data_IF_333098061390
#
_entry.id   IF_333098061390
#
_cell.length_a   1.000
_cell.length_b   1.000
_cell.length_c   1.000
_cell.angle_alpha   90.00
_cell.angle_beta   90.00
_cell.angle_gamma   90.00
#
_symmetry.space_group_name_H-M   'P 1'
#
loop_
_entity.id
_entity.type
_entity.pdbx_description
1 polymer ?
#
# COMPACT_ATOMS: atom_id res chain seq x y z
N UNK A 1 1.52 15.65 -32.68
CA UNK A 1 1.33 14.59 -31.90
C UNK A 1 2.38 13.92 -30.79
N UNK A 2 2.23 13.35 -29.84
CA UNK A 2 2.76 13.84 -28.49
C UNK A 2 2.72 12.58 -27.71
N UNK A 3 3.23 11.20 -27.81
CA UNK A 3 4.34 10.19 -27.69
C UNK A 3 2.71 9.73 -26.39
N UNK A 4 2.29 8.33 -26.98
CA UNK A 4 1.28 7.81 -26.37
C UNK A 4 2.60 6.72 -26.00
N UNK A 5 3.11 6.31 -25.33
CA UNK A 5 4.24 5.15 -24.90
C UNK A 5 3.53 5.27 -23.39
N UNK A 6 2.27 4.63 -23.08
CA UNK A 6 1.80 4.00 -21.44
C UNK A 6 3.27 3.65 -21.17
N UNK A 7 2.95 4.05 -19.53
CA UNK A 7 3.69 3.52 -18.72
C UNK A 7 3.32 1.74 -18.68
N UNK A 8 4.41 0.60 -19.35
CA UNK A 8 4.11 -0.85 -18.76
C UNK A 8 4.48 -0.42 -16.86
N UNK A 9 3.19 -0.85 -16.40
CA UNK A 9 3.60 -1.61 -15.15
C UNK A 9 3.20 -3.07 -15.06
N UNK A 10 4.14 -3.38 -14.07
CA UNK A 10 4.25 -5.14 -14.37
C UNK A 10 4.61 -5.47 -13.26
N UNK A 11 4.53 -6.57 -12.29
CA UNK A 11 5.04 -7.24 -11.05
C UNK A 11 7.01 -7.54 -11.92
N UNK A 12 7.31 -7.17 -12.56
CA UNK A 12 9.00 -8.00 -12.93
C UNK A 12 9.48 -6.65 -13.81
N UNK A 13 9.30 -5.82 -14.02
CA UNK A 13 10.01 -4.47 -14.56
C UNK A 13 9.78 -3.49 -13.84
N UNK A 14 10.61 -2.55 -13.97
CA UNK A 14 11.17 -1.43 -13.45
C UNK A 14 10.88 -0.17 -14.27
N UNK A 15 9.89 0.90 -13.63
CA UNK A 15 9.07 1.66 -14.62
C UNK A 15 9.24 2.87 -13.64
N UNK A 16 10.31 4.20 -14.15
CA UNK A 16 9.76 5.73 -13.80
C UNK A 16 8.19 5.73 -13.42
N UNK A 17 7.05 5.67 -12.29
CA UNK A 17 6.01 6.19 -12.13
C UNK A 17 6.33 7.88 -12.29
N UNK A 18 5.63 8.39 -12.60
CA UNK A 18 5.63 10.21 -12.69
C UNK A 18 4.24 10.68 -11.75
N UNK A 19 3.13 9.45 -12.33
CA UNK A 19 1.99 10.45 -11.81
C UNK A 19 1.36 8.62 -10.98
N UNK A 20 1.10 8.90 -9.84
CA UNK A 20 0.48 7.98 -8.61
C UNK A 20 -1.38 8.39 -8.64
N UNK A 21 -1.51 9.54 -9.04
CA UNK A 21 -2.93 9.50 -9.14
C UNK A 21 -3.71 9.13 -10.25
N UNK A 22 -3.54 8.98 -11.78
CA UNK A 22 -3.48 8.35 -12.79
C UNK A 22 -3.58 6.49 -12.91
N UNK A 23 -2.37 5.70 -11.82
CA UNK A 23 -2.48 4.71 -11.67
C UNK A 23 -3.51 4.19 -10.79
N UNK A 24 -3.47 5.19 -9.83
CA UNK A 24 -4.86 4.61 -8.69
C UNK A 24 -5.67 4.49 -9.18
N UNK A 25 -6.55 5.43 -10.11
CA UNK A 25 -7.83 5.52 -10.98
C UNK A 25 -7.46 4.02 -11.69
N UNK A 26 -6.64 3.81 -12.22
CA UNK A 26 -6.83 2.71 -13.08
C UNK A 26 -6.40 0.98 -12.68
N UNK A 27 -5.82 1.11 -11.46
CA UNK A 27 -6.35 0.31 -10.65
C UNK A 27 -7.01 0.05 -9.50
N UNK A 28 -8.23 0.85 -9.47
CA UNK A 28 -9.14 1.43 -8.56
C UNK A 28 -8.71 0.95 -7.16
N UNK A 29 -7.52 1.55 -6.73
CA UNK A 29 -6.66 1.81 -5.69
C UNK A 29 -7.50 3.43 -4.94
N UNK A 30 -7.99 3.38 -3.91
CA UNK A 30 -8.47 4.81 -3.04
C UNK A 30 -7.51 5.34 -2.36
N UNK A 31 -7.80 6.40 -2.01
CA UNK A 31 -6.84 6.78 -1.39
C UNK A 31 -6.76 6.91 0.13
N UNK A 32 -5.55 6.79 0.91
CA UNK A 32 -5.56 6.75 2.24
C UNK A 32 -5.61 8.00 3.00
N UNK A 33 -6.51 8.74 3.27
CA UNK A 33 -6.54 9.89 3.91
C UNK A 33 -7.89 9.88 4.89
N UNK A 34 -8.03 11.34 5.61
CA UNK A 34 -8.85 11.72 6.49
C UNK A 34 -9.47 10.74 7.33
N UNK A 35 -10.69 10.56 7.62
CA UNK A 35 -11.34 9.69 8.62
C UNK A 35 -10.53 8.19 8.84
N UNK A 36 -10.16 7.72 7.40
CA UNK A 36 -9.37 6.30 7.70
C UNK A 36 -8.22 5.95 8.39
N UNK A 37 -7.76 7.46 8.34
CA UNK A 37 -6.22 7.36 9.04
C UNK A 37 -6.42 7.98 10.52
N UNK A 38 -7.65 8.28 10.59
CA UNK A 38 -7.63 8.76 12.30
C UNK A 38 -8.58 7.47 12.86
N UNK A 39 -8.94 6.40 12.13
CA UNK A 39 -9.04 4.75 12.20
C UNK A 39 -8.08 4.19 12.92
N UNK A 40 -6.95 4.48 11.84
CA UNK A 40 -5.55 3.63 11.97
C UNK A 40 -5.66 3.09 13.25
N UNK A 41 -5.22 1.57 14.12
CA UNK A 41 -4.72 1.99 15.63
C UNK A 41 -3.31 2.65 16.00
N UNK A 42 -2.81 3.26 15.13
CA UNK A 42 -1.75 4.03 15.73
C UNK A 42 -1.46 4.70 13.85
N UNK A 43 -0.74 5.94 14.26
CA UNK A 43 -0.20 6.77 13.18
C UNK A 43 1.23 6.01 12.66
N UNK A 44 1.17 5.03 11.50
CA UNK A 44 2.67 4.85 11.54
C UNK A 44 3.49 5.86 10.69
N UNK A 45 4.57 5.82 10.75
CA UNK A 45 5.42 6.86 10.00
C UNK A 45 5.40 6.53 8.16
N UNK A 46 4.80 5.29 7.78
CA UNK A 46 4.56 4.93 6.23
C UNK A 46 4.19 5.79 5.91
N UNK A 47 2.26 6.04 7.00
CA UNK A 47 1.16 6.33 6.31
C UNK A 47 1.67 8.48 6.95
N UNK A 48 2.32 8.84 7.36
CA UNK A 48 2.38 10.08 8.03
C UNK A 48 3.20 10.59 6.97
N UNK A 49 4.14 9.94 6.02
CA UNK A 49 5.16 10.29 5.19
C UNK A 49 4.97 9.84 3.55
N UNK A 50 3.49 9.63 3.42
CA UNK A 50 2.94 9.11 1.81
C UNK A 50 3.91 8.62 1.96
N UNK A 51 4.33 7.10 2.26
CA UNK A 51 4.85 5.85 1.64
C UNK A 51 3.57 5.07 1.40
N UNK A 52 2.81 4.78 2.25
CA UNK A 52 1.44 4.13 2.16
C UNK A 52 0.69 5.04 1.83
N UNK A 53 -0.03 5.70 0.73
CA UNK A 53 -0.91 6.48 0.24
C UNK A 53 -2.45 5.78 -0.40
N UNK A 54 -2.48 4.54 -0.45
CA UNK A 54 -3.45 3.97 -0.87
C UNK A 54 -4.02 2.65 -0.57
N UNK A 55 -5.44 2.48 -0.99
CA UNK A 55 -5.69 1.25 -0.02
C UNK A 55 -7.20 0.64 -0.89
N UNK A 56 -7.74 -0.82 -0.96
CA UNK A 56 -8.61 -0.85 -2.01
C UNK A 56 -9.23 -1.74 -0.32
N UNK A 57 -10.66 -1.32 0.21
CA UNK A 57 -11.58 -1.94 1.01
C UNK A 57 -10.83 -2.18 2.53
N UNK A 58 -9.80 -0.77 2.75
CA UNK A 58 -9.86 -1.14 4.26
C UNK A 58 -10.48 -0.97 5.10
N UNK A 59 -11.63 -0.33 4.80
CA UNK A 59 -13.26 0.03 5.75
C UNK A 59 -13.13 -0.79 6.47
N UNK A 60 -12.96 -2.26 5.33
CA UNK A 60 -13.44 -3.25 6.13
C UNK A 60 -12.61 -3.84 6.88
N UNK A 61 -11.57 -4.21 7.37
CA UNK A 61 -10.12 -4.57 7.73
C UNK A 61 -10.47 -3.17 9.49
N UNK A 62 -10.57 -1.98 9.38
CA UNK A 62 -10.68 -1.18 9.76
C UNK A 62 -11.82 -1.48 11.42
N UNK A 63 -12.94 -2.28 10.54
CA UNK A 63 -14.33 -2.63 11.43
C UNK A 63 -13.73 -3.73 11.85
N UNK A 64 -13.61 -4.76 11.25
CA UNK A 64 -13.27 -5.62 11.79
C UNK A 64 -12.00 -5.63 13.47
N UNK A 65 -10.58 -5.09 13.27
CA UNK A 65 -10.04 -4.30 14.38
C UNK A 65 -10.95 -3.97 15.11
N UNK A 66 -11.85 -3.04 15.06
CA UNK A 66 -12.95 -1.71 15.95
C UNK A 66 -13.34 -2.94 16.74
N UNK A 67 -14.34 -3.68 15.86
CA UNK A 67 -15.22 -4.55 16.41
C UNK A 67 -14.46 -5.88 17.08
N UNK A 68 -13.17 -6.33 16.96
CA UNK A 68 -12.55 -7.67 17.81
C UNK A 68 -12.50 -8.79 16.89
N UNK A 69 -12.84 -8.39 15.76
CA UNK A 69 -13.10 -9.73 15.03
C UNK A 69 -11.84 -10.59 14.23
N UNK A 70 -11.79 -11.42 14.05
CA UNK A 70 -10.45 -12.01 12.95
C UNK A 70 -11.09 -11.80 11.94
N UNK A 71 -9.17 -11.42 11.52
CA UNK A 71 -8.57 -10.84 10.27
C UNK A 71 -7.02 -11.72 9.71
N UNK A 72 -6.94 -11.65 8.71
CA UNK A 72 -5.76 -12.33 8.05
C UNK A 72 -4.70 -11.52 7.40
N UNK A 73 -3.65 -11.22 7.41
CA UNK A 73 -2.67 -10.89 7.23
C UNK A 73 -1.46 -11.30 6.20
N UNK A 74 -1.21 -11.38 5.06
CA UNK A 74 -0.74 -11.84 3.98
C UNK A 74 0.31 -10.65 3.43
N UNK A 75 1.61 -11.00 3.13
CA UNK A 75 2.15 -10.65 1.90
C UNK A 75 3.26 -11.49 1.67
N UNK A 76 3.99 -11.23 0.38
CA UNK A 76 5.25 -12.16 -0.47
C UNK A 76 6.42 -11.69 -0.52
N UNK A 77 7.25 -12.20 0.26
CA UNK A 77 8.97 -11.37 -0.36
C UNK A 77 9.26 -12.98 -1.42
N UNK A 78 9.82 -12.13 -2.27
CA UNK A 78 10.18 -13.19 -2.90
C UNK A 78 12.12 -13.40 -2.66
N UNK A 79 12.19 -14.68 -2.49
CA UNK A 79 14.14 -14.89 -2.00
C UNK A 79 15.30 -14.64 -3.00
N UNK A 80 15.04 -13.70 -4.04
CA UNK A 80 15.36 -13.76 -4.79
C UNK A 80 16.94 -12.95 -4.85
N UNK A 81 16.77 -12.05 -3.97
CA UNK A 81 17.85 -11.09 -3.83
C UNK A 81 18.07 -10.75 -2.84
N UNK A 82 18.84 -9.91 -1.93
CA UNK A 82 19.63 -9.90 -0.26
C UNK A 82 18.50 -8.91 0.05
N UNK A 83 17.92 -9.32 1.34
CA UNK A 83 16.95 -7.73 1.90
C UNK A 83 17.55 -6.55 1.85
N UNK A 84 16.62 -5.56 1.29
CA UNK A 84 17.14 -3.68 1.36
C UNK A 84 16.12 -3.16 1.37
N UNK A 85 16.31 -2.18 1.68
CA UNK A 85 15.47 -1.12 2.14
C UNK A 85 13.94 -0.91 1.63
N UNK A 86 13.26 -1.42 0.39
CA UNK A 86 11.95 -1.66 0.14
C UNK A 86 11.42 -3.10 0.38
N UNK A 87 12.42 -4.14 0.56
CA UNK A 87 11.85 -5.38 1.32
C UNK A 87 11.29 -4.83 2.82
N UNK A 88 12.06 -3.86 3.33
CA UNK A 88 12.00 -3.66 4.68
C UNK A 88 10.47 -2.95 4.62
N UNK A 89 9.80 -1.66 3.94
CA UNK A 89 8.74 -0.99 3.84
C UNK A 89 7.42 -2.04 3.88
N UNK A 90 7.43 -3.24 3.45
CA UNK A 90 6.61 -4.20 3.28
C UNK A 90 7.00 -4.91 4.84
N UNK A 91 8.04 -5.33 5.14
CA UNK A 91 7.62 -6.36 6.35
C UNK A 91 7.08 -5.27 7.74
N UNK A 92 7.09 -4.43 7.53
CA UNK A 92 6.67 -3.16 8.51
C UNK A 92 5.40 -3.10 8.39
N UNK A 93 4.70 -2.67 7.11
CA UNK A 93 3.62 -2.78 7.23
C UNK A 93 2.69 -3.92 7.02
N UNK A 94 3.15 -5.04 7.21
CA UNK A 94 3.00 -6.62 7.66
C UNK A 94 2.67 -6.51 9.05
N UNK A 95 3.96 -6.48 9.82
CA UNK A 95 4.08 -6.76 11.40
C UNK A 95 2.56 -5.33 11.87
N UNK A 96 2.82 -3.94 11.18
CA UNK A 96 2.18 -2.95 11.45
C UNK A 96 0.25 -3.83 11.76
N UNK A 97 -0.06 -4.24 10.95
CA UNK A 97 -1.40 -5.04 10.97
C UNK A 97 -1.58 -6.51 11.49
N UNK A 98 -0.30 -7.15 12.29
CA UNK A 98 -0.71 -7.75 13.09
C UNK A 98 -0.20 -7.53 14.85
N UNK A 99 -0.47 -6.54 14.62
CA UNK A 99 -0.18 -5.96 16.43
C UNK A 99 -1.60 -5.29 16.57
#
# INVERSE_FOLDING_TARGET
MMDREGIVLDPWGTSHVKDYRRLMEQFGIEPLEGELIERLPYKHRLVRRRIIFGHRDLEMILRAIEEGEEYAVMTGIKPSGEFHLGTKLTSEEFIYFLS
#
